data_IF_553606644225
#
_entry.id   IF_553606644225
#
_cell.length_a   1.000
_cell.length_b   1.000
_cell.length_c   1.000
_cell.angle_alpha   90.00
_cell.angle_beta   90.00
_cell.angle_gamma   90.00
#
_symmetry.space_group_name_H-M   'P 1'
#
loop_
_entity.id
_entity.type
_entity.pdbx_description
1 polymer ?
#
# COMPACT_ATOMS: atom_id res chain seq x y z
N UNK A 1 7.50 -12.50 -21.23
CA UNK A 1 7.73 -14.00 -20.41
C UNK A 1 7.75 -13.37 -19.36
N UNK A 2 6.61 -13.91 -18.85
CA UNK A 2 6.76 -13.72 -17.03
C UNK A 2 8.07 -14.11 -16.13
N UNK A 3 9.04 -13.13 -15.48
CA UNK A 3 10.10 -13.85 -15.00
C UNK A 3 9.83 -14.40 -13.84
N UNK A 4 11.03 -15.49 -13.32
CA UNK A 4 10.59 -15.82 -12.10
C UNK A 4 10.37 -14.74 -10.78
N UNK A 5 10.88 -13.62 -10.84
CA UNK A 5 11.04 -12.81 -10.01
C UNK A 5 9.75 -12.11 -9.93
N UNK A 6 8.61 -12.09 -11.13
CA UNK A 6 7.93 -11.71 -10.99
C UNK A 6 6.68 -12.52 -10.18
N UNK A 7 6.98 -13.59 -10.46
CA UNK A 7 5.90 -15.07 -9.85
C UNK A 7 6.26 -14.69 -8.28
N UNK A 8 7.40 -14.87 -7.65
CA UNK A 8 8.10 -14.76 -6.67
C UNK A 8 7.51 -13.80 -5.49
N UNK A 9 7.13 -12.55 -6.32
CA UNK A 9 7.20 -11.08 -5.78
C UNK A 9 5.68 -11.31 -5.85
N UNK A 10 4.87 -11.43 -6.56
CA UNK A 10 3.62 -11.76 -6.15
C UNK A 10 2.75 -13.03 -5.35
N UNK A 11 3.78 -14.02 -5.09
CA UNK A 11 3.29 -14.93 -4.22
C UNK A 11 3.67 -14.27 -2.94
N UNK A 12 4.94 -13.68 -2.56
CA UNK A 12 5.47 -13.08 -1.34
C UNK A 12 3.70 -12.02 -0.90
N UNK A 13 3.36 -11.30 -2.06
CA UNK A 13 2.41 -10.33 -1.78
C UNK A 13 1.13 -10.92 -1.51
N UNK A 14 1.07 -11.72 -2.39
CA UNK A 14 -0.44 -12.65 -1.83
C UNK A 14 -0.10 -13.07 -0.33
N UNK A 15 0.42 -13.47 0.01
CA UNK A 15 1.06 -14.11 1.08
C UNK A 15 0.87 -13.51 2.37
N UNK A 16 1.39 -12.14 2.06
CA UNK A 16 0.69 -10.67 2.94
C UNK A 16 -0.09 -10.46 3.49
N UNK A 17 -0.84 -10.28 2.50
CA UNK A 17 -2.56 -9.72 2.48
C UNK A 17 -3.36 -11.22 3.05
N UNK A 18 -2.83 -12.27 2.68
CA UNK A 18 -3.89 -13.63 3.41
C UNK A 18 -3.43 -13.24 4.83
N UNK A 19 -2.05 -13.09 5.09
CA UNK A 19 -1.64 -12.68 6.92
C UNK A 19 -2.42 -11.91 7.23
N UNK A 20 -2.59 -10.31 6.25
CA UNK A 20 -3.06 -9.38 7.29
C UNK A 20 -4.40 -9.97 7.50
N UNK A 21 -5.13 -10.57 6.18
CA UNK A 21 -6.49 -11.06 6.73
C UNK A 21 -6.81 -11.89 8.05
N UNK A 22 -5.94 -12.80 8.86
CA UNK A 22 -5.79 -13.69 9.68
C UNK A 22 -5.18 -12.81 10.72
N UNK A 23 -4.49 -11.57 10.86
CA UNK A 23 -4.25 -11.08 11.57
C UNK A 23 -3.01 -11.50 12.19
N UNK A 24 -2.18 -12.19 11.21
CA UNK A 24 -1.13 -12.50 11.86
C UNK A 24 0.38 -11.47 11.85
N UNK A 25 1.23 -11.81 12.65
CA UNK A 25 2.53 -10.88 12.73
C UNK A 25 3.32 -11.25 11.07
N UNK A 26 2.94 -12.40 10.73
CA UNK A 26 4.33 -12.44 9.46
C UNK A 26 3.59 -12.07 8.57
N UNK A 27 2.91 -11.24 8.22
CA UNK A 27 2.10 -10.24 7.18
C UNK A 27 3.73 -9.11 7.07
N UNK A 28 4.39 -8.54 7.97
CA UNK A 28 4.94 -7.80 8.21
C UNK A 28 6.38 -8.12 6.76
N UNK A 29 6.71 -9.16 7.65
CA UNK A 29 7.82 -9.70 6.94
C UNK A 29 7.52 -10.15 5.44
N UNK A 30 6.45 -10.77 5.04
CA UNK A 30 6.02 -11.43 3.73
C UNK A 30 5.75 -10.13 2.89
N UNK A 31 5.41 -8.57 3.28
CA UNK A 31 5.14 -7.74 2.43
C UNK A 31 6.58 -7.09 2.60
N UNK A 32 7.57 -6.83 3.14
CA UNK A 32 8.58 -6.47 3.52
C UNK A 32 9.66 -7.33 2.19
N UNK A 33 9.40 -8.29 2.16
CA UNK A 33 10.17 -9.66 1.17
C UNK A 33 9.17 -9.17 -0.49
N UNK A 34 7.77 -8.82 -0.54
CA UNK A 34 7.34 -8.81 -1.64
C UNK A 34 7.49 -7.36 -2.16
N UNK A 35 7.40 -6.23 -1.42
CA UNK A 35 7.68 -4.93 -1.62
C UNK A 35 9.40 -4.76 -2.41
N UNK A 36 10.11 -5.66 -1.82
CA UNK A 36 11.43 -5.85 -1.94
C UNK A 36 11.86 -6.49 -3.55
N UNK A 37 11.14 -7.57 -3.67
CA UNK A 37 11.15 -8.20 -5.10
C UNK A 37 10.43 -7.19 -5.88
N UNK A 38 9.55 -6.57 -5.67
CA UNK A 38 8.51 -5.73 -6.65
C UNK A 38 9.66 -4.19 -7.31
N UNK A 39 10.48 -3.98 -5.75
CA UNK A 39 11.49 -2.77 -6.14
C UNK A 39 12.74 -3.13 -6.49
N UNK A 40 13.09 -4.34 -6.98
CA UNK A 40 14.28 -4.98 -7.45
C UNK A 40 13.49 -4.93 -9.11
N UNK A 41 11.97 -5.45 -9.29
CA UNK A 41 11.68 -5.97 -10.61
C UNK A 41 11.72 -4.37 -11.37
N UNK A 42 10.62 -3.47 -10.37
CA UNK A 42 10.60 -1.98 -11.12
C UNK A 42 11.84 -1.44 -11.45
N UNK A 43 12.89 -1.80 -10.92
CA UNK A 43 14.36 -1.01 -10.86
C UNK A 43 14.83 -1.78 -12.01
N UNK A 44 14.71 -2.81 -12.20
CA UNK A 44 15.29 -3.61 -13.73
C UNK A 44 14.52 -3.53 -15.51
N UNK A 45 13.00 -2.44 -14.78
CA UNK A 45 12.57 -2.44 -15.87
C UNK A 45 12.35 -0.44 -15.90
N UNK A 46 13.44 -0.04 -15.10
CA UNK A 46 13.19 1.07 -15.28
C UNK A 46 12.30 2.30 -14.80
N UNK A 47 11.52 1.45 -13.78
CA UNK A 47 10.26 2.16 -13.07
C UNK A 47 10.12 2.20 -11.91
N UNK A 48 11.31 4.34 -11.99
CA UNK A 48 12.21 4.50 -10.69
C UNK A 48 10.95 5.04 -9.59
N UNK A 49 9.80 5.79 -10.57
CA UNK A 49 8.44 6.04 -9.69
C UNK A 49 8.03 4.59 -8.70
N UNK A 50 7.84 3.96 -9.13
CA UNK A 50 7.27 2.39 -8.39
C UNK A 50 8.31 1.74 -7.54
N UNK A 51 10.04 2.15 -7.72
CA UNK A 51 10.55 1.45 -6.91
C UNK A 51 10.32 2.29 -5.44
N UNK A 52 10.40 3.42 -5.68
CA UNK A 52 10.00 4.75 -4.45
C UNK A 52 8.83 4.17 -3.80
N UNK A 53 7.86 4.15 -4.15
CA UNK A 53 6.60 3.56 -3.58
C UNK A 53 7.14 2.27 -2.83
N UNK A 54 7.68 1.18 -3.59
CA UNK A 54 8.27 0.30 -2.54
C UNK A 54 8.70 0.42 -1.58
N UNK A 55 10.04 1.54 -1.42
CA UNK A 55 10.75 1.48 -0.38
C UNK A 55 9.93 2.10 0.83
N UNK A 56 9.25 3.21 0.20
CA UNK A 56 8.22 3.28 1.20
C UNK A 56 7.24 2.83 2.22
N UNK A 57 6.56 1.29 1.27
CA UNK A 57 6.13 -0.08 1.75
C UNK A 57 7.00 -0.64 2.69
N UNK A 58 8.19 -0.81 2.36
CA UNK A 58 9.41 -1.10 3.30
C UNK A 58 9.40 -0.87 4.45
N UNK A 59 10.10 1.03 4.30
CA UNK A 59 10.02 1.51 5.64
C UNK A 59 8.39 1.37 6.73
N UNK A 60 7.34 1.64 5.60
CA UNK A 60 6.15 1.87 6.83
C UNK A 60 5.83 0.08 7.42
N UNK A 61 6.44 -0.93 6.44
CA UNK A 61 5.98 -2.17 6.89
C UNK A 61 6.88 -2.46 8.61
N UNK A 62 8.52 -2.17 8.16
CA UNK A 62 9.45 -2.18 9.40
C UNK A 62 8.56 -1.11 10.53
N UNK A 63 8.25 -0.05 10.43
CA UNK A 63 7.50 0.26 11.20
C UNK A 63 6.10 -0.33 11.76
N UNK A 64 5.15 -0.67 11.10
CA UNK A 64 4.00 -1.63 11.59
C UNK A 64 4.70 -2.32 12.07
N UNK A 65 5.49 -3.43 12.02
CA UNK A 65 5.89 -4.43 12.22
C UNK A 65 6.30 -4.40 13.96
N UNK A 66 7.42 -3.03 14.01
CA UNK A 66 7.97 -2.75 15.70
C UNK A 66 6.35 -2.34 16.34
N UNK A 67 5.25 -1.70 15.83
CA UNK A 67 4.66 -1.60 16.57
C UNK A 67 3.77 -3.10 16.73
N UNK A 68 3.44 -3.70 15.92
CA UNK A 68 2.68 -4.99 16.55
C UNK A 68 3.61 -5.64 17.76
N UNK A 69 4.72 -5.61 17.17
CA UNK A 69 5.26 -6.25 18.11
C UNK A 69 5.41 -6.06 19.76
N UNK A 70 5.55 -4.55 19.79
CA UNK A 70 5.50 -3.88 20.75
C UNK A 70 4.05 -4.16 21.76
N UNK A 71 3.64 -4.00 21.29
CA UNK A 71 1.84 -4.49 21.66
C UNK A 71 1.50 -2.89 22.57
N UNK A 72 0.42 -3.68 23.31
CA UNK A 72 0.13 -2.26 23.90
C UNK A 72 0.55 -2.78 26.00
N UNK A 73 1.18 -2.45 26.07
CA UNK A 73 1.63 -2.58 27.72
C UNK A 73 1.84 -3.63 27.92
N UNK A 74 2.10 -4.92 27.48
CA UNK A 74 2.89 -5.88 27.68
C UNK A 74 1.77 -6.94 26.72
N UNK A 75 0.52 -6.89 26.23
CA UNK A 75 -0.18 -7.25 25.42
C UNK A 75 -0.14 -6.86 24.23
N UNK A 76 -0.87 -8.25 23.26
CA UNK A 76 -1.23 -8.17 21.82
C UNK A 76 -1.96 -6.97 21.42
N UNK A 77 -1.72 -5.70 20.88
CA UNK A 77 -2.21 -4.15 20.66
C UNK A 77 -3.60 -4.76 20.11
N UNK A 78 -4.40 -4.72 20.57
CA UNK A 78 -6.22 -4.71 20.18
C UNK A 78 -6.70 -4.47 18.60
N UNK A 79 -7.50 -5.30 17.90
CA UNK A 79 -8.41 -4.65 17.08
C UNK A 79 -9.27 -3.95 17.46
N UNK A 80 -9.39 -2.96 16.85
CA UNK A 80 -10.21 -1.59 17.31
C UNK A 80 -10.71 -1.44 16.23
N UNK A 81 -11.87 -0.24 16.06
CA UNK A 81 -12.25 0.28 15.11
C UNK A 81 -11.61 1.69 15.23
N UNK A 82 -11.49 2.37 13.89
CA UNK A 82 -11.67 3.82 14.40
C UNK A 82 -12.23 4.70 14.10
N UNK A 83 -12.33 5.89 15.34
CA UNK A 83 -13.57 6.60 15.62
C UNK A 83 -13.78 7.46 13.98
N UNK A 84 -15.35 7.47 14.26
CA UNK A 84 -16.02 7.93 12.78
C UNK A 84 -15.47 9.05 12.90
N UNK A 85 -15.66 9.96 13.67
CA UNK A 85 -14.80 11.59 13.84
C UNK A 85 -13.48 11.74 12.92
N UNK A 86 -12.82 10.57 13.24
CA UNK A 86 -11.18 10.35 12.34
C UNK A 86 -11.40 10.40 11.06
N UNK A 87 -12.19 9.23 10.73
CA UNK A 87 -12.52 8.95 9.03
C UNK A 87 -13.16 9.74 8.41
N UNK A 88 -14.03 10.85 9.11
CA UNK A 88 -14.99 11.87 8.41
C UNK A 88 -13.72 12.90 8.47
N UNK A 89 -12.66 12.95 9.14
CA UNK A 89 -11.46 13.93 8.93
C UNK A 89 -10.64 13.35 7.74
N UNK A 90 -9.80 12.43 8.01
CA UNK A 90 -9.09 11.73 6.90
C UNK A 90 -9.81 11.41 5.65
N UNK A 91 -10.69 11.32 5.25
CA UNK A 91 -11.54 11.37 3.90
C UNK A 91 -11.00 12.53 3.12
N UNK A 92 -12.10 13.97 3.71
CA UNK A 92 -10.90 15.13 2.78
C UNK A 92 -9.65 15.46 3.00
N UNK A 93 -9.20 15.15 4.03
CA UNK A 93 -7.47 15.37 4.03
C UNK A 93 -6.89 14.66 2.49
N UNK A 94 -7.16 13.12 2.90
CA UNK A 94 -6.82 12.21 1.81
C UNK A 94 -7.32 13.01 0.57
N UNK A 95 -8.61 13.13 0.18
CA UNK A 95 -9.02 13.97 -1.13
C UNK A 95 -8.54 15.16 -1.47
N UNK A 96 -8.02 15.88 -0.48
CA UNK A 96 -7.37 17.59 -0.42
C UNK A 96 -5.61 17.06 -1.03
N UNK A 97 -5.49 15.84 -0.34
CA UNK A 97 -3.84 15.61 -0.35
C UNK A 97 -3.74 15.14 -1.77
N UNK A 98 -4.86 14.44 -2.30
CA UNK A 98 -4.56 13.69 -3.74
C UNK A 98 -5.12 14.92 -4.69
N UNK A 99 -5.63 16.27 -4.70
CA UNK A 99 -5.90 17.10 -5.38
C UNK A 99 -4.59 17.49 -5.89
N UNK A 100 -3.90 17.98 -4.63
CA UNK A 100 -2.58 18.15 -4.53
C UNK A 100 -0.91 17.72 -4.91
N UNK A 101 -1.31 16.21 -4.95
CA UNK A 101 -0.32 15.37 -5.55
C UNK A 101 -0.63 15.63 -6.55
N UNK A 102 -2.17 15.11 -7.05
CA UNK A 102 -2.22 15.06 -8.89
C UNK A 102 -2.09 16.29 -9.72
N UNK A 103 -2.17 17.49 -9.23
CA UNK A 103 -2.08 18.71 -9.62
C UNK A 103 -0.47 18.72 -9.80
N UNK A 104 0.13 18.52 -8.60
CA UNK A 104 1.95 18.70 -8.91
C UNK A 104 2.44 17.47 -9.91
N UNK A 105 1.86 16.81 -9.78
CA UNK A 105 2.32 15.14 -10.78
C UNK A 105 1.90 15.94 -12.39
N UNK A 106 0.58 16.85 -12.73
CA UNK A 106 0.01 17.05 -13.92
C UNK A 106 1.25 18.42 -14.03
N UNK A 107 1.53 19.31 -13.19
CA UNK A 107 2.32 20.23 -13.54
C UNK A 107 3.64 20.06 -14.10
N UNK A 108 4.15 18.93 -13.32
CA UNK A 108 6.12 18.54 -12.98
C UNK A 108 6.12 17.04 -13.73
N UNK A 109 5.10 16.60 -14.19
CA UNK A 109 5.50 15.37 -14.48
C UNK A 109 4.76 14.92 -16.23
N UNK A 110 4.92 13.86 -17.29
CA UNK A 110 4.22 13.55 -17.79
C UNK A 110 3.42 12.26 -17.38
N UNK A 111 2.99 12.52 -16.26
CA UNK A 111 1.97 11.51 -15.89
C UNK A 111 0.96 11.07 -16.79
N UNK A 112 0.67 9.75 -17.12
CA UNK A 112 -0.99 9.42 -17.53
C UNK A 112 -1.71 9.61 -17.27
N UNK A 113 -2.27 9.09 -15.94
CA UNK A 113 -3.43 9.65 -15.14
C UNK A 113 -3.05 9.80 -13.77
N UNK A 114 -2.52 11.44 -13.44
CA UNK A 114 -1.85 11.88 -12.09
C UNK A 114 -2.36 11.71 -11.24
N UNK A 115 -4.26 12.22 -11.38
CA UNK A 115 -5.08 12.15 -10.22
C UNK A 115 -5.47 10.97 -9.75
N UNK A 116 -5.44 10.03 -10.90
CA UNK A 116 -5.64 8.71 -10.48
C UNK A 116 -4.49 7.73 -9.51
N UNK A 117 -3.35 8.07 -9.87
CA UNK A 117 -2.25 7.74 -9.67
C UNK A 117 -2.37 8.30 -8.27
N UNK A 118 -2.33 9.61 -7.96
CA UNK A 118 -2.14 10.32 -6.68
C UNK A 118 -3.56 9.51 -5.98
N UNK A 119 -4.60 9.25 -6.56
CA UNK A 119 -5.86 8.92 -5.40
C UNK A 119 -5.49 7.61 -4.45
N UNK A 120 -4.97 6.30 -5.85
CA UNK A 120 -4.59 5.13 -5.51
C UNK A 120 -3.07 5.69 -4.29
N UNK A 121 -2.11 6.10 -4.64
CA UNK A 121 -1.12 6.49 -3.36
C UNK A 121 -1.59 6.81 -2.19
N UNK A 122 -2.58 7.98 -2.12
CA UNK A 122 -3.16 8.45 -0.83
C UNK A 122 -4.02 7.58 0.19
N UNK A 123 -4.94 7.37 -0.72
CA UNK A 123 -6.07 6.11 -0.22
C UNK A 123 -4.87 5.07 0.64
N UNK A 124 -3.93 4.69 -0.33
CA UNK A 124 -2.91 2.90 0.16
C UNK A 124 -1.91 3.74 1.60
N UNK A 125 -1.77 5.12 1.44
CA UNK A 125 -0.69 5.81 2.48
C UNK A 125 -1.89 5.47 3.89
N UNK A 126 -3.48 5.97 3.65
CA UNK A 126 -4.16 5.69 4.78
C UNK A 126 -4.56 4.63 5.32
N UNK A 127 -4.99 3.36 4.01
CA UNK A 127 -5.47 2.38 4.44
C UNK A 127 -4.18 1.30 5.52
N UNK A 128 -2.72 1.62 4.86
CA UNK A 128 -1.24 1.56 5.44
C UNK A 128 -1.42 1.85 6.95
N UNK A 129 -1.38 3.17 7.10
CA UNK A 129 -1.67 3.66 8.51
C UNK A 129 -2.67 2.88 9.68
N UNK A 130 -3.43 2.46 8.60
CA UNK A 130 -4.53 2.05 9.60
C UNK A 130 -4.40 0.76 9.99
N UNK A 131 -3.81 -0.16 8.83
CA UNK A 131 -3.31 -1.54 9.31
C UNK A 131 -2.34 -1.65 10.63
N UNK A 132 -1.55 -0.44 10.37
CA UNK A 132 -0.34 -0.62 11.10
C UNK A 132 -1.13 -0.41 12.80
N UNK A 133 -2.14 0.19 12.81
CA UNK A 133 -2.90 0.58 13.80
C UNK A 133 -3.58 -0.32 14.39
N UNK A 134 -3.74 -1.90 13.63
CA UNK A 134 -5.04 -2.80 13.91
C UNK A 134 -6.35 -2.27 13.50
N UNK A 135 -6.18 -1.15 12.77
CA UNK A 135 -7.79 -0.47 12.38
C UNK A 135 -8.71 -1.28 11.31
N UNK A 136 -10.11 -1.85 11.80
CA UNK A 136 -10.19 -2.64 10.70
C UNK A 136 -10.81 -2.46 9.67
N UNK A 137 -10.71 -0.86 9.96
CA UNK A 137 -11.26 -0.09 8.44
C UNK A 137 -10.27 0.47 7.41
N UNK A 138 -9.22 -0.14 7.71
CA UNK A 138 -7.90 -0.54 6.42
C UNK A 138 -8.63 -1.14 5.36
N UNK A 139 -9.33 -2.05 5.79
CA UNK A 139 -9.82 -2.86 4.65
C UNK A 139 -10.91 -2.14 3.61
N UNK A 140 -12.23 -1.51 3.92
CA UNK A 140 -12.69 -0.67 2.81
C UNK A 140 -11.83 0.38 1.97
N UNK A 141 -10.65 0.30 2.85
CA UNK A 141 -9.73 1.92 1.91
C UNK A 141 -8.87 1.00 0.90
N UNK A 142 -8.55 -0.56 1.40
CA UNK A 142 -7.60 -1.19 0.60
C UNK A 142 -8.64 -1.76 -1.02
N UNK A 143 -10.20 -2.10 -0.33
CA UNK A 143 -10.78 -2.24 -1.33
C UNK A 143 -10.92 -1.23 -2.65
N UNK A 144 -10.94 -0.47 -2.09
CA UNK A 144 -11.71 0.84 -3.09
C UNK A 144 -9.98 0.96 -3.77
N UNK A 145 -8.95 1.12 -3.40
CA UNK A 145 -7.75 1.27 -3.94
C UNK A 145 -7.53 0.29 -4.77
N UNK A 146 -7.73 -0.69 -4.58
CA UNK A 146 -7.61 -2.06 -5.54
C UNK A 146 -8.28 -1.90 -6.40
N UNK A 147 -9.72 -1.79 -6.32
CA UNK A 147 -10.88 -1.57 -7.48
C UNK A 147 -10.40 -0.50 -8.29
N UNK A 148 -9.55 0.88 -7.90
CA UNK A 148 -8.87 1.35 -9.20
C UNK A 148 -7.58 1.10 -9.87
N UNK A 149 -6.83 0.67 -9.14
CA UNK A 149 -5.46 0.41 -9.57
C UNK A 149 -5.42 -1.03 -10.34
N UNK A 150 -6.37 -2.20 -10.18
CA UNK A 150 -6.67 -3.00 -11.23
C UNK A 150 -6.80 -2.72 -12.83
N UNK A 151 -8.05 -1.85 -12.88
CA UNK A 151 -8.21 -1.86 -14.74
C UNK A 151 -6.79 -0.49 -14.65
N UNK A 152 -6.43 0.44 -14.02
CA UNK A 152 -4.90 1.21 -14.50
C UNK A 152 -4.08 -0.03 -14.87
N UNK A 153 -3.69 -0.71 -14.53
CA UNK A 153 -2.61 -1.64 -14.40
C UNK A 153 -3.07 -2.59 -15.67
N UNK A 154 -4.12 -3.15 -15.68
CA UNK A 154 -4.77 -3.72 -16.91
C UNK A 154 -4.25 -2.63 -18.32
N UNK A 155 -4.89 -1.60 -17.87
CA UNK A 155 -4.57 -0.19 -19.16
C UNK A 155 -3.25 -0.58 -19.66
N UNK A 156 -2.54 -0.91 -18.97
CA UNK A 156 -1.08 -0.31 -18.72
C UNK A 156 -0.04 -2.01 -19.66
N UNK A 157 -0.39 -2.80 -19.56
CA UNK A 157 -0.51 -4.10 -20.14
C UNK A 157 -0.03 -5.02 -18.67
N UNK A 158 0.24 -4.62 -18.00
CA UNK A 158 0.55 -5.49 -16.26
C UNK A 158 -0.02 -6.40 -15.62
N UNK A 159 -0.61 -7.00 -16.42
CA UNK A 159 -1.58 -8.32 -16.25
C UNK A 159 -1.64 -8.64 -15.17
N UNK A 160 -0.18 -9.16 -14.96
CA UNK A 160 -0.07 -9.54 -13.21
C UNK A 160 0.38 -9.33 -12.07
N UNK A 161 -0.20 -7.60 -12.10
CA UNK A 161 0.45 -6.67 -10.94
C UNK A 161 -1.24 -5.96 -10.35
#
# INVERSE_FOLDING_TARGET
>A
MIGPLEITANVASAACILLAGRNNIHTWWTGIVGCTLFAVLFFQSNLYADVVLQVFFVVTGLVGWVQWMRGDKGDTLPITNARVKTLVLIVPVAVVATAAYGALLHYYTKAYAPFVDSAVLVFSVVAQFLLMQRKVDNWPFWILVNTIAVPLYASRELYLT
#
